data_IF_658836784615
#
_entry.id   IF_658836784615
#
_cell.length_a   1.000
_cell.length_b   1.000
_cell.length_c   1.000
_cell.angle_alpha   90.00
_cell.angle_beta   90.00
_cell.angle_gamma   90.00
#
_symmetry.space_group_name_H-M   'P 1'
#
loop_
_entity.id
_entity.type
_entity.pdbx_description
1 polymer ?
#
# COMPACT_ATOMS: atom_id res chain seq x y z
N UNK A 1 12.71 -5.44 -20.07
CA UNK A 1 12.51 -5.63 -18.57
C UNK A 1 11.29 -5.67 -18.04
N UNK A 2 10.35 -6.51 -17.21
CA UNK A 2 9.26 -6.13 -16.55
C UNK A 2 9.78 -6.75 -15.38
N UNK A 3 10.03 -6.01 -14.56
CA UNK A 3 10.50 -6.43 -12.78
C UNK A 3 9.37 -6.82 -12.27
N UNK A 4 9.38 -8.22 -11.85
CA UNK A 4 7.90 -8.85 -11.15
C UNK A 4 8.43 -8.55 -9.75
N UNK A 5 7.09 -7.25 -9.43
CA UNK A 5 7.18 -7.67 -8.11
C UNK A 5 6.48 -8.54 -6.73
N UNK A 6 7.87 -9.00 -6.11
CA UNK A 6 7.37 -10.41 -5.65
C UNK A 6 6.21 -9.86 -3.75
N UNK A 7 5.12 -10.60 -4.21
CA UNK A 7 4.44 -10.46 -3.40
C UNK A 7 4.64 -11.10 -2.30
N UNK A 8 4.90 -10.95 -1.03
CA UNK A 8 5.04 -11.66 0.22
C UNK A 8 3.70 -11.86 0.99
N UNK A 9 2.95 -12.87 1.04
CA UNK A 9 1.97 -13.48 1.70
C UNK A 9 1.70 -12.88 3.45
N UNK A 10 1.00 -12.30 3.92
CA UNK A 10 0.17 -12.00 4.64
C UNK A 10 -0.87 -11.46 4.81
N UNK A 11 -1.74 -11.65 3.71
CA UNK A 11 -3.03 -11.28 3.28
C UNK A 11 -4.44 -12.03 4.06
N UNK A 12 -4.04 -11.58 5.06
CA UNK A 12 -6.35 -12.36 5.79
C UNK A 12 -6.92 -11.44 6.50
N UNK A 13 -6.12 -10.50 7.91
CA UNK A 13 -6.98 -10.42 8.98
C UNK A 13 -6.59 -8.53 8.82
N UNK A 14 -5.46 -7.89 8.54
CA UNK A 14 -5.28 -6.65 8.59
C UNK A 14 -5.27 -6.08 7.38
N UNK A 15 -5.91 -6.93 6.91
CA UNK A 15 -5.99 -5.93 4.93
C UNK A 15 -7.45 -5.17 4.75
N UNK A 16 -8.39 -5.71 5.42
CA UNK A 16 -9.80 -4.94 5.70
C UNK A 16 -9.60 -3.80 6.22
N UNK A 17 -9.51 -3.61 7.17
CA UNK A 17 -9.12 -2.19 8.09
C UNK A 17 -8.08 -1.02 7.13
N UNK A 18 -6.97 -1.59 6.78
CA UNK A 18 -6.21 -0.76 6.09
C UNK A 18 -6.90 -0.31 5.01
N UNK A 19 -7.80 -1.48 4.22
CA UNK A 19 -8.43 -0.97 2.71
C UNK A 19 -9.83 0.49 2.97
N UNK A 20 -10.50 0.27 4.51
CA UNK A 20 -11.58 0.72 4.67
C UNK A 20 -10.78 2.23 5.22
N UNK A 21 -9.84 1.94 6.09
CA UNK A 21 -8.66 3.43 6.06
C UNK A 21 -8.37 4.24 5.06
N UNK A 22 -8.06 3.31 3.73
CA UNK A 22 -7.81 3.88 2.24
C UNK A 22 -8.47 4.50 1.56
N UNK A 23 -9.74 3.71 1.59
CA UNK A 23 -11.25 4.36 1.04
C UNK A 23 -11.74 5.75 1.45
N UNK A 24 -11.93 5.75 3.16
CA UNK A 24 -11.80 6.72 3.98
C UNK A 24 -11.01 7.77 3.74
N UNK A 25 -9.62 7.47 3.74
CA UNK A 25 -8.64 8.77 3.23
C UNK A 25 -8.75 9.15 1.72
N UNK A 26 -9.28 8.27 1.05
CA UNK A 26 -9.12 8.71 -0.44
C UNK A 26 -10.34 9.50 -1.11
N UNK A 27 -11.25 9.25 0.12
CA UNK A 27 -12.58 9.64 -0.51
C UNK A 27 -13.41 8.64 -1.19
N UNK A 28 -14.46 8.07 -0.87
CA UNK A 28 -15.88 7.14 -1.58
C UNK A 28 -15.68 7.31 -3.06
N UNK A 29 -15.65 8.40 -3.79
CA UNK A 29 -15.69 8.34 -5.00
C UNK A 29 -14.47 7.91 -5.83
N UNK A 30 -13.43 7.38 -5.08
CA UNK A 30 -12.04 7.34 -5.89
C UNK A 30 -11.86 5.97 -5.86
N UNK A 31 -11.56 5.64 -7.63
CA UNK A 31 -11.43 3.91 -8.08
C UNK A 31 -9.72 3.97 -8.00
N UNK A 32 -9.68 2.72 -7.01
CA UNK A 32 -8.93 2.03 -6.57
C UNK A 32 -8.66 1.34 -7.48
N UNK A 33 -7.60 0.99 -8.21
CA UNK A 33 -7.17 -0.02 -9.29
C UNK A 33 -6.67 -0.82 -9.01
N UNK A 34 -5.37 -0.50 -7.78
CA UNK A 34 -4.25 -1.35 -6.91
C UNK A 34 -4.10 -1.00 -5.79
N UNK A 35 -4.22 -2.03 -5.08
CA UNK A 35 -3.20 -1.88 -3.60
C UNK A 35 -2.14 -2.58 -3.43
N UNK A 36 -1.36 -1.91 -2.78
CA UNK A 36 -0.11 -2.94 -2.57
C UNK A 36 1.00 -2.49 -1.41
N UNK A 37 0.97 -3.65 -0.44
CA UNK A 37 1.80 -4.03 0.89
C UNK A 37 3.51 -3.51 0.08
N UNK A 38 4.23 -2.57 -0.03
CA UNK A 38 5.44 -2.48 -0.17
C UNK A 38 6.16 -2.22 0.97
N UNK A 39 7.26 -3.14 1.13
CA UNK A 39 8.72 -2.74 2.10
C UNK A 39 9.44 -1.39 0.83
N UNK A 40 10.07 -0.65 1.69
CA UNK A 40 10.70 0.58 1.06
C UNK A 40 11.70 0.80 1.74
N UNK A 41 12.62 0.48 1.11
CA UNK A 41 14.22 0.74 1.36
C UNK A 41 14.67 1.75 1.81
N UNK A 42 15.09 2.85 2.86
CA UNK A 42 15.63 3.76 3.49
C UNK A 42 16.85 4.21 3.23
N UNK A 43 17.62 5.18 3.15
CA UNK A 43 19.04 4.79 2.74
C UNK A 43 19.75 4.85 4.36
N UNK A 44 20.39 3.22 4.53
CA UNK A 44 20.64 2.81 5.89
C UNK A 44 19.78 2.14 6.11
N UNK A 45 20.23 0.06 5.94
CA UNK A 45 19.06 -0.52 6.48
C UNK A 45 17.75 -0.63 7.01
N UNK A 46 17.50 0.31 6.82
CA UNK A 46 15.88 0.22 7.43
C UNK A 46 14.55 0.19 5.98
N UNK A 47 14.06 -0.87 6.56
CA UNK A 47 13.15 -1.18 5.47
C UNK A 47 11.49 -0.49 5.84
N UNK A 48 10.89 0.44 5.53
CA UNK A 48 9.48 1.10 6.12
C UNK A 48 8.54 0.02 5.27
N UNK A 49 7.25 -0.34 6.18
CA UNK A 49 6.40 -0.93 5.64
C UNK A 49 5.23 -0.02 5.11
N UNK A 50 5.26 -0.23 3.62
CA UNK A 50 4.27 0.58 2.84
C UNK A 50 2.91 0.28 2.44
N UNK A 51 2.30 1.13 1.87
CA UNK A 51 0.81 0.81 1.28
C UNK A 51 1.20 1.99 0.05
N UNK A 52 1.38 1.12 -1.11
CA UNK A 52 1.15 1.74 -2.53
C UNK A 52 -0.15 1.25 -2.97
N UNK A 53 -1.31 2.32 -3.08
CA UNK A 53 -2.44 3.05 -4.00
C UNK A 53 -2.26 2.99 -5.33
N UNK A 54 -2.77 2.65 -6.45
CA UNK A 54 -2.71 3.18 -7.72
C UNK A 54 -3.86 3.27 -7.79
N UNK A 55 -4.22 5.05 -7.82
CA UNK A 55 -5.49 5.58 -8.82
C UNK A 55 -5.09 6.09 -9.95
N UNK A 56 -6.67 6.02 -10.73
CA UNK A 56 -6.46 6.24 -12.32
C UNK A 56 -5.56 7.03 -12.60
N UNK A 57 -5.66 8.88 -11.58
CA UNK A 57 -4.65 9.88 -12.32
C UNK A 57 -3.94 9.79 -10.98
N UNK A 58 -3.92 9.24 -10.25
CA UNK A 58 -2.92 9.78 -8.85
C UNK A 58 -2.70 8.30 -8.29
N UNK A 59 -1.25 8.60 -7.83
CA UNK A 59 -0.12 7.31 -6.74
C UNK A 59 -0.21 7.68 -5.41
N UNK A 60 -0.35 7.30 -4.53
CA UNK A 60 -0.25 7.51 -2.86
C UNK A 60 0.42 6.23 -2.54
N UNK A 61 1.58 6.82 -1.67
CA UNK A 61 2.08 5.82 -0.79
C UNK A 61 1.91 6.32 0.42
N UNK A 62 1.48 5.19 1.30
CA UNK A 62 0.73 5.58 2.72
C UNK A 62 1.62 4.76 3.83
N UNK A 63 2.24 5.37 4.61
CA UNK A 63 2.93 4.64 5.75
C UNK A 63 1.93 3.71 6.64
N UNK A 64 1.89 2.70 7.00
CA UNK A 64 1.55 1.42 7.80
C UNK A 64 2.21 1.85 9.00
N UNK A 65 1.07 2.42 10.12
CA UNK A 65 1.39 3.02 11.56
C UNK A 65 2.19 1.47 11.96
N UNK A 66 3.02 0.92 12.52
CA UNK A 66 3.42 0.34 13.29
C UNK A 66 2.90 0.41 15.00
N UNK A 67 1.92 -0.27 15.12
CA UNK A 67 1.14 -0.32 15.77
C UNK A 67 2.31 -1.32 17.51
#
# INVERSE_FOLDING_TARGET
>A
MRKRMSSSSSQGTMTKELSDGIKNLLGKHVKILLKCAVKLESKGDKTENRVLVFCPCRVFCLKIPLR
#
